data_IF_627394582466
#
_entry.id   IF_627394582466
#
_cell.length_a   1.000
_cell.length_b   1.000
_cell.length_c   1.000
_cell.angle_alpha   90.00
_cell.angle_beta   90.00
_cell.angle_gamma   90.00
#
_symmetry.space_group_name_H-M   'P 1'
#
loop_
_entity.id
_entity.type
_entity.pdbx_description
1 polymer ?
#
# COMPACT_ATOMS: atom_id res chain seq x y z
N UNK A 1 0.68 15.01 4.78
CA UNK A 1 2.03 14.18 5.10
C UNK A 1 1.11 12.74 6.13
N UNK A 2 1.93 11.88 6.06
CA UNK A 2 1.34 10.52 6.44
C UNK A 2 1.75 10.76 7.80
N UNK A 3 1.04 9.95 9.31
CA UNK A 3 1.71 9.74 10.42
C UNK A 3 2.08 8.48 10.41
N UNK A 4 3.10 8.04 11.51
CA UNK A 4 3.64 6.81 11.60
C UNK A 4 3.46 6.90 13.12
N UNK A 5 3.21 5.26 13.16
CA UNK A 5 2.95 4.78 14.71
C UNK A 5 4.39 4.42 15.61
N UNK A 6 5.71 4.32 15.40
CA UNK A 6 6.72 4.58 15.86
C UNK A 6 7.78 4.97 14.57
N UNK A 7 7.57 6.35 14.25
CA UNK A 7 8.05 6.94 13.44
C UNK A 7 8.50 6.01 11.65
N UNK A 8 8.86 6.83 10.84
CA UNK A 8 9.05 5.88 9.43
C UNK A 8 10.63 4.65 9.50
N UNK A 9 10.12 3.73 8.57
CA UNK A 9 11.49 2.75 8.73
C UNK A 9 12.13 3.37 7.71
N UNK A 10 13.32 2.09 7.25
CA UNK A 10 13.91 3.27 6.09
C UNK A 10 13.20 2.79 4.89
N UNK A 11 12.60 1.55 4.36
CA UNK A 11 11.84 1.96 2.97
C UNK A 11 11.06 3.00 3.10
N UNK A 12 9.95 3.39 3.92
CA UNK A 12 9.40 4.80 4.31
C UNK A 12 9.92 5.91 3.75
N UNK A 13 11.21 6.42 4.74
CA UNK A 13 11.76 6.83 4.42
C UNK A 13 12.61 7.38 3.08
N UNK A 14 12.71 6.33 2.87
CA UNK A 14 13.54 6.31 1.14
C UNK A 14 12.23 6.23 0.00
N UNK A 15 11.05 5.85 0.52
CA UNK A 15 9.88 6.76 -0.36
C UNK A 15 9.55 7.71 -0.36
N UNK A 16 9.64 8.45 0.81
CA UNK A 16 9.21 9.93 0.89
C UNK A 16 10.31 10.72 0.17
N UNK A 17 11.16 10.28 0.54
CA UNK A 17 12.38 11.14 -0.62
C UNK A 17 12.42 10.71 -2.04
N UNK A 18 11.87 9.73 -2.19
CA UNK A 18 11.42 9.71 -3.44
C UNK A 18 10.67 10.09 -4.19
N UNK A 19 9.27 10.70 -3.60
CA UNK A 19 7.93 11.45 -4.00
C UNK A 19 8.86 13.04 -3.98
N UNK A 20 9.23 13.18 -2.86
CA UNK A 20 10.09 14.63 -3.08
C UNK A 20 10.37 14.91 -4.24
N UNK A 21 11.75 13.77 -4.86
CA UNK A 21 12.79 13.93 -5.73
C UNK A 21 11.69 14.13 -7.53
N UNK A 22 10.42 13.09 -7.24
CA UNK A 22 9.52 13.35 -8.63
C UNK A 22 9.00 14.97 -8.55
N UNK A 23 8.63 14.98 -6.97
CA UNK A 23 7.68 16.57 -7.48
C UNK A 23 8.56 17.59 -7.58
N UNK A 24 10.05 17.77 -7.25
CA UNK A 24 11.13 18.30 -7.76
C UNK A 24 11.65 17.90 -9.48
N UNK A 25 10.84 17.22 -10.03
CA UNK A 25 11.22 17.08 -11.75
C UNK A 25 12.64 16.13 -11.38
N UNK A 26 13.14 15.30 -10.33
CA UNK A 26 14.72 14.53 -10.60
C UNK A 26 13.93 13.01 -10.69
N UNK A 27 14.18 13.31 -11.85
CA UNK A 27 13.39 12.03 -11.92
C UNK A 27 14.84 10.70 -11.55
N UNK A 28 16.15 10.81 -12.17
CA UNK A 28 17.14 9.69 -11.79
C UNK A 28 17.79 9.96 -10.33
N UNK A 29 17.34 10.69 -9.67
CA UNK A 29 17.24 10.59 -8.04
C UNK A 29 16.16 10.02 -7.73
N UNK A 30 14.59 9.96 -7.83
CA UNK A 30 13.20 9.08 -7.68
C UNK A 30 14.14 7.93 -7.69
N UNK A 31 14.59 7.51 -9.02
CA UNK A 31 14.65 6.18 -9.29
C UNK A 31 15.82 5.82 -8.43
N UNK A 32 16.56 6.14 -8.00
CA UNK A 32 17.75 5.95 -7.51
C UNK A 32 17.24 5.48 -5.90
N UNK A 33 16.20 6.23 -5.72
CA UNK A 33 15.86 6.39 -4.10
C UNK A 33 14.48 4.94 -4.20
N UNK A 34 13.72 5.17 -4.89
CA UNK A 34 12.95 4.12 -5.36
C UNK A 34 13.53 2.70 -5.07
N UNK A 35 14.47 2.34 -5.92
CA UNK A 35 15.26 1.29 -5.83
C UNK A 35 16.28 0.65 -4.83
N UNK A 36 17.00 2.26 -3.87
CA UNK A 36 17.15 2.02 -2.94
C UNK A 36 15.71 1.18 -1.50
N UNK A 37 14.62 2.14 -1.74
CA UNK A 37 13.58 1.46 -0.78
C UNK A 37 13.31 -0.07 -0.96
N UNK A 38 12.90 -0.32 -2.77
CA UNK A 38 12.86 -1.40 -2.46
C UNK A 38 13.99 -2.77 -1.44
N UNK A 39 15.23 -2.17 -2.37
CA UNK A 39 16.17 -3.40 -1.60
C UNK A 39 16.16 -3.28 0.20
N UNK A 40 15.41 -2.03 0.64
CA UNK A 40 15.18 -1.90 2.14
C UNK A 40 14.07 -2.56 2.36
N UNK A 41 12.59 -3.11 1.64
CA UNK A 41 12.11 -3.78 1.83
C UNK A 41 11.53 -4.88 2.72
N UNK A 42 11.17 -5.47 3.35
CA UNK A 42 11.33 -6.83 4.01
C UNK A 42 10.04 -7.36 3.26
N UNK A 43 10.55 -8.82 2.61
CA UNK A 43 9.70 -9.79 2.33
C UNK A 43 8.82 -10.23 3.23
N UNK A 44 7.69 -10.22 3.34
CA UNK A 44 6.85 -10.83 4.55
C UNK A 44 6.31 -11.98 4.02
N UNK A 45 6.13 -12.80 4.44
CA UNK A 45 5.35 -14.22 4.29
C UNK A 45 3.92 -14.21 5.09
N UNK A 46 2.62 -14.84 4.24
CA UNK A 46 1.91 -15.01 4.97
C UNK A 46 0.74 -15.89 4.10
N UNK A 47 -0.55 -15.32 4.74
CA UNK A 47 -1.53 -16.12 3.99
C UNK A 47 -3.08 -15.13 3.65
N UNK A 48 -3.03 -15.37 2.23
CA UNK A 48 -4.66 -14.53 1.75
C UNK A 48 -5.30 -15.06 1.17
N UNK A 49 -6.49 -15.40 2.03
CA UNK A 49 -7.49 -16.49 1.99
C UNK A 49 -7.35 -17.80 2.42
N UNK A 50 -6.48 -17.90 3.25
CA UNK A 50 -5.73 -18.75 3.71
C UNK A 50 -4.77 -19.60 2.66
N UNK A 51 -4.80 -19.06 1.49
CA UNK A 51 -3.46 -19.91 0.65
C UNK A 51 -2.09 -18.80 1.02
N UNK A 52 -1.48 -19.30 1.37
CA UNK A 52 0.59 -19.07 1.27
C UNK A 52 1.06 -17.93 0.56
N UNK A 53 1.89 -16.93 0.96
CA UNK A 53 2.81 -16.44 -0.21
C UNK A 53 4.00 -16.27 0.57
N UNK A 54 5.13 -15.53 0.32
CA UNK A 54 6.03 -15.66 0.65
C UNK A 54 6.43 -14.24 0.52
N UNK A 55 6.36 -13.84 0.07
CA UNK A 55 5.97 -11.49 -0.26
C UNK A 55 4.56 -11.51 -0.47
N UNK A 56 4.81 -10.04 0.04
CA UNK A 56 3.23 -9.27 -0.43
C UNK A 56 4.27 -7.76 -0.57
N UNK A 57 3.89 -7.07 -1.61
CA UNK A 57 4.29 -5.63 -1.72
C UNK A 57 2.74 -5.35 -2.53
N UNK A 58 2.63 -3.72 -2.62
CA UNK A 58 1.80 -3.10 -3.73
C UNK A 58 2.60 -3.02 -4.80
N UNK A 59 2.23 -3.30 -6.12
CA UNK A 59 2.55 -3.20 -7.30
C UNK A 59 3.22 -1.82 -7.89
N UNK A 60 3.07 -0.35 -6.82
CA UNK A 60 3.20 0.72 -7.43
C UNK A 60 4.67 0.47 -6.68
N UNK A 61 5.46 0.91 -7.02
CA UNK A 61 7.19 0.86 -6.65
C UNK A 61 7.37 2.30 -5.17
N UNK A 62 6.07 3.03 -4.84
CA UNK A 62 6.36 4.01 -4.12
C UNK A 62 4.88 3.47 -3.03
N UNK A 63 4.51 2.79 -3.14
CA UNK A 63 2.84 1.79 -2.12
C UNK A 63 4.07 1.14 -1.51
N UNK A 64 5.09 0.21 -1.97
CA UNK A 64 5.08 -1.16 -2.03
C UNK A 64 5.35 -2.00 -0.77
N UNK A 65 5.64 -1.01 0.38
CA UNK A 65 6.74 -1.31 1.65
C UNK A 65 5.06 -1.10 2.80
N UNK A 66 4.17 -1.07 2.66
CA UNK A 66 3.10 -0.20 3.37
C UNK A 66 1.77 -0.24 3.21
N UNK A 67 0.90 -0.67 4.12
CA UNK A 67 -0.84 -0.16 3.54
C UNK A 67 -1.13 1.21 4.04
N UNK A 68 -1.44 2.10 2.91
CA UNK A 68 -1.87 3.18 3.71
C UNK A 68 -3.45 3.04 4.09
N UNK A 69 -3.44 3.99 5.23
CA UNK A 69 -4.58 3.42 6.29
C UNK A 69 -5.23 4.99 6.84
N UNK A 70 -6.44 5.49 6.86
CA UNK A 70 -7.59 6.38 7.02
C UNK A 70 -8.33 5.65 8.24
N UNK A 71 -7.73 6.20 9.33
CA UNK A 71 -8.11 5.77 10.86
C UNK A 71 -9.87 6.89 11.01
N UNK A 72 -10.84 6.05 11.53
CA UNK A 72 -11.92 6.44 12.51
C UNK A 72 -11.87 7.32 12.95
N UNK A 73 -11.05 7.98 13.42
CA UNK A 73 -10.32 9.62 13.95
C UNK A 73 -9.98 10.44 12.82
N UNK A 74 -9.84 10.46 11.36
CA UNK A 74 -9.50 10.84 10.21
C UNK A 74 -8.21 11.36 9.94
N UNK A 75 -7.02 10.24 10.95
CA UNK A 75 -5.90 10.32 10.92
C UNK A 75 -5.41 9.31 9.20
N UNK A 76 -4.49 9.92 8.84
CA UNK A 76 -3.85 9.00 7.59
C UNK A 76 -2.33 8.58 7.99
N UNK A 77 -2.14 6.81 7.98
CA UNK A 77 -1.24 6.73 8.52
C UNK A 77 -0.47 5.73 7.50
N UNK A 78 0.83 5.76 7.50
CA UNK A 78 1.43 4.29 6.52
C UNK A 78 1.77 3.37 7.26
N UNK A 79 0.94 2.02 7.40
CA UNK A 79 1.43 0.95 8.17
C UNK A 79 2.38 -0.22 7.51
N UNK A 80 3.73 0.09 7.85
CA UNK A 80 4.33 -1.13 7.58
C UNK A 80 3.61 -2.59 7.47
N UNK A 81 3.95 -2.95 5.92
CA UNK A 81 3.49 -4.61 5.83
C UNK A 81 4.24 -5.14 6.89
N UNK A 82 5.23 -5.20 7.77
CA UNK A 82 5.90 -5.99 8.25
C UNK A 82 5.43 -5.77 9.84
N UNK A 83 4.35 -5.03 10.20
CA UNK A 83 3.87 -5.32 11.79
C UNK A 83 2.66 -5.31 10.93
N UNK A 84 1.79 -5.71 10.29
CA UNK A 84 0.76 -5.88 10.58
C UNK A 84 0.28 -7.46 10.94
N UNK A 85 -0.67 -7.92 11.46
CA UNK A 85 -0.59 -9.01 12.08
C UNK A 85 -1.78 -9.75 10.71
N UNK A 86 -2.63 -9.31 11.06
CA UNK A 86 -4.07 -9.41 10.08
C UNK A 86 -4.40 -8.04 9.46
N UNK A 87 -5.37 -8.45 8.41
CA UNK A 87 -6.58 -7.68 7.69
C UNK A 87 -7.85 -8.36 7.34
N UNK A 88 -8.86 -8.12 7.57
CA UNK A 88 -10.24 -8.37 7.11
C UNK A 88 -10.87 -6.96 6.71
N UNK A 89 -11.21 -7.41 4.94
CA UNK A 89 -11.63 -6.63 4.31
C UNK A 89 -12.72 -6.84 4.40
N UNK A 90 -13.66 -5.96 4.75
CA UNK A 90 -15.18 -5.61 4.50
C UNK A 90 -16.02 -5.69 3.24
N UNK A 91 -16.83 -5.95 2.46
CA UNK A 91 -17.82 -5.97 1.37
C UNK A 91 -18.13 -4.49 1.48
N UNK A 92 -18.22 -3.81 0.10
CA UNK A 92 -18.65 -2.47 0.40
C UNK A 92 -20.25 -2.65 0.47
N UNK A 93 -20.47 -1.58 1.20
CA UNK A 93 -22.07 -1.16 1.36
C UNK A 93 -22.12 0.30 1.26
N UNK A 94 -21.31 1.02 0.74
CA UNK A 94 -22.14 2.54 0.67
C UNK A 94 -21.33 3.29 -0.13
N UNK A 95 -21.87 3.74 -1.01
CA UNK A 95 -20.78 4.75 -1.99
C UNK A 95 -19.67 4.85 -2.18
N UNK A 96 -18.95 5.22 -0.92
CA UNK A 96 -17.97 5.58 -0.95
C UNK A 96 -16.69 4.67 -0.69
N UNK A 97 -17.27 3.29 -0.39
CA UNK A 97 -16.82 1.97 -0.27
C UNK A 97 -15.63 1.38 -1.08
N UNK A 98 -16.04 1.85 -2.21
CA UNK A 98 -15.32 1.26 -3.62
C UNK A 98 -13.81 2.58 -3.67
N UNK A 99 -13.91 3.58 -2.98
CA UNK A 99 -12.54 4.06 -3.22
C UNK A 99 -12.14 3.55 -1.84
N UNK A 100 -12.85 3.64 -0.77
CA UNK A 100 -12.05 3.28 0.91
C UNK A 100 -12.49 2.43 1.12
N UNK A 101 -11.95 1.44 1.16
CA UNK A 101 -12.16 0.24 1.47
C UNK A 101 -12.38 -0.26 2.80
N UNK A 102 -13.21 -0.35 3.74
CA UNK A 102 -13.13 -0.76 5.22
C UNK A 102 -12.86 -2.30 5.49
N UNK A 103 -12.07 -1.80 6.41
CA UNK A 103 -11.21 -3.27 6.76
C UNK A 103 -10.82 -3.13 8.29
N UNK A 104 -11.24 -4.36 9.45
CA UNK A 104 -10.73 -4.40 10.34
C UNK A 104 -9.26 -4.88 10.60
N UNK A 105 -8.14 -4.14 11.24
CA UNK A 105 -6.91 -4.22 10.73
C UNK A 105 -6.53 -4.65 12.39
N UNK A 106 -5.14 -5.27 12.45
CA UNK A 106 -4.90 -6.15 13.80
C UNK A 106 -2.94 -5.70 13.25
N UNK A 107 -2.70 -4.31 14.42
CA UNK A 107 -1.24 -4.03 13.88
C UNK A 107 -0.43 -5.04 15.50
N UNK A 108 1.03 -5.48 15.26
CA UNK A 108 1.99 -5.96 15.85
C UNK A 108 2.51 -4.66 16.50
N UNK A 109 1.79 -5.14 18.37
CA UNK A 109 2.47 -4.55 19.47
C UNK A 109 2.21 -3.22 19.16
N UNK A 110 0.42 -2.88 18.30
CA UNK A 110 0.27 -1.78 18.09
C UNK A 110 -1.60 -1.50 18.22
N UNK A 111 -2.45 -0.53 17.33
CA UNK A 111 -3.75 -0.67 17.99
C UNK A 111 -4.44 -1.52 16.86
N UNK A 112 -5.71 -2.66 17.27
CA UNK A 112 -6.46 -2.95 16.66
C UNK A 112 -8.01 -1.95 16.21
N UNK A 113 -8.56 -2.22 14.63
CA UNK A 113 -9.53 -1.19 14.88
C UNK A 113 -9.88 -1.28 13.28
N UNK A 114 -11.03 -0.71 13.35
CA UNK A 114 -11.57 -0.29 12.39
C UNK A 114 -10.85 0.48 11.61
N UNK A 115 -10.85 0.48 10.02
CA UNK A 115 -9.85 1.32 9.29
C UNK A 115 -10.11 1.65 7.71
N UNK A 116 -9.99 2.39 7.07
CA UNK A 116 -10.32 2.63 5.44
C UNK A 116 -8.90 2.43 4.97
N UNK A 117 -9.01 1.39 3.76
CA UNK A 117 -7.76 1.46 3.14
C UNK A 117 -8.08 1.92 1.73
N UNK A 118 -7.20 2.99 0.99
CA UNK A 118 -7.95 3.19 -0.41
C UNK A 118 -7.84 2.56 -1.54
N UNK A 119 -8.69 1.91 -2.32
CA UNK A 119 -8.68 0.98 -2.87
C UNK A 119 -8.55 1.51 -4.63
N UNK A 120 -8.34 2.71 -4.66
CA UNK A 120 -7.44 3.79 -6.08
C UNK A 120 -6.62 4.43 -5.71
N UNK A 121 -5.56 4.47 -6.25
CA UNK A 121 -4.14 5.22 -6.54
C UNK A 121 -4.68 6.40 -6.49
N UNK A 122 -3.79 7.41 -5.03
CA UNK A 122 -4.07 8.92 -5.80
C UNK A 122 -3.20 9.60 -6.66
N UNK A 123 -4.04 10.40 -7.46
CA UNK A 123 -3.92 11.09 -8.93
C UNK A 123 -4.25 11.90 -8.64
N UNK A 124 -3.90 13.59 -9.59
CA UNK A 124 -4.53 15.08 -9.82
C UNK A 124 -4.59 15.28 -11.21
N UNK A 125 -4.26 14.19 -12.12
CA UNK A 125 -4.65 14.43 -13.59
C UNK A 125 -6.22 14.52 -13.56
N UNK A 126 -6.60 15.65 -13.80
CA UNK A 126 -8.39 15.82 -14.56
C UNK A 126 -8.86 15.12 -15.41
N UNK A 127 -7.70 14.84 -16.73
CA UNK A 127 -8.52 14.54 -17.67
C UNK A 127 -8.21 12.74 -17.52
N UNK A 128 -8.04 12.07 -16.64
CA UNK A 128 -7.72 10.82 -16.34
C UNK A 128 -9.47 10.16 -16.78
N UNK A 129 -9.60 8.88 -17.15
CA UNK A 129 -10.31 8.26 -17.66
C UNK A 129 -11.54 8.36 -16.45
N UNK A 130 -12.81 8.08 -16.39
CA UNK A 130 -13.28 7.79 -15.64
C UNK A 130 -13.17 6.04 -15.04
N UNK A 131 -12.80 5.24 -16.14
CA UNK A 131 -13.01 3.65 -15.54
C UNK A 131 -11.80 4.01 -14.08
N UNK A 132 -10.57 4.40 -14.52
CA UNK A 132 -9.33 4.68 -13.58
C UNK A 132 -10.01 5.42 -12.24
N UNK A 133 -10.77 6.82 -12.63
CA UNK A 133 -11.39 7.41 -11.62
C UNK A 133 -12.11 6.96 -10.39
N UNK A 134 -12.67 6.01 -11.17
CA UNK A 134 -13.92 5.13 -10.26
C UNK A 134 -13.13 3.55 -9.45
N UNK A 135 -11.61 3.39 -10.10
CA UNK A 135 -11.07 1.80 -9.36
C UNK A 135 -11.53 0.59 -9.62
N UNK A 136 -12.01 0.91 -11.36
CA UNK A 136 -12.80 -0.25 -12.33
C UNK A 136 -11.47 -0.69 -13.40
N UNK A 137 -10.29 -0.58 -13.09
CA UNK A 137 -9.49 -0.43 -14.20
C UNK A 137 -8.15 0.06 -13.37
N UNK A 138 -7.01 -0.80 -13.68
CA UNK A 138 -5.44 -0.44 -13.23
C UNK A 138 -4.74 0.20 -13.97
N UNK A 139 -4.07 0.94 -14.62
CA UNK A 139 -2.97 1.63 -15.62
C UNK A 139 -1.52 1.54 -14.93
N UNK A 140 -0.84 1.99 -15.47
CA UNK A 140 0.69 2.43 -15.01
C UNK A 140 1.26 3.37 -15.76
N UNK A 141 2.10 4.62 -15.31
CA UNK A 141 2.83 5.85 -15.78
C UNK A 141 4.03 5.45 -14.53
N UNK A 142 4.93 6.10 -15.96
CA UNK A 142 6.47 6.34 -15.34
C UNK A 142 7.57 5.30 -16.13
N UNK A 143 8.68 5.91 -15.59
CA UNK A 143 9.48 4.99 -16.01
C UNK A 143 11.08 5.35 -15.75
N UNK A 144 11.79 5.42 -15.19
CA UNK A 144 11.92 3.72 -14.40
C UNK A 144 10.86 3.27 -13.24
N UNK A 145 10.39 4.24 -12.63
CA UNK A 145 10.05 4.40 -11.35
C UNK A 145 8.27 4.24 -11.83
N UNK A 146 7.93 2.93 -11.43
CA UNK A 146 6.17 2.54 -11.99
C UNK A 146 5.38 2.77 -11.06
N UNK A 147 4.42 3.43 -11.27
CA UNK A 147 3.23 4.26 -10.71
C UNK A 147 1.85 3.64 -11.01
N UNK A 148 1.16 3.28 -9.83
CA UNK A 148 -0.15 3.05 -10.26
C UNK A 148 -0.89 4.00 -10.63
N UNK A 149 -2.13 4.14 -11.38
CA UNK A 149 -2.92 4.67 -11.48
C UNK A 149 -4.78 3.80 -11.76
N UNK A 150 -5.69 4.22 -11.04
CA UNK A 150 -7.04 3.77 -11.01
C UNK A 150 -6.73 2.80 -9.73
N UNK A 151 -7.42 1.43 -10.14
CA UNK A 151 -7.31 0.55 -9.23
C UNK A 151 -6.05 -0.02 -7.79
N UNK A 152 -6.04 0.43 -6.86
CA UNK A 152 -4.91 -0.46 -6.20
C UNK A 152 -4.48 -1.94 -6.58
N UNK A 153 -3.31 -2.40 -7.01
CA UNK A 153 -3.03 -3.73 -7.28
C UNK A 153 -1.96 -4.27 -6.53
N UNK A 154 -2.01 -5.56 -5.71
CA UNK A 154 -1.26 -6.30 -4.54
C UNK A 154 -0.25 -7.27 -5.06
N UNK A 155 0.58 -7.50 -5.24
CA UNK A 155 1.45 -8.99 -5.71
C UNK A 155 1.17 -9.59 -4.25
N UNK A 156 0.43 -10.68 -4.37
CA UNK A 156 0.97 -11.18 -3.35
C UNK A 156 1.62 -12.89 -3.97
N UNK A 157 2.49 -13.18 -3.43
CA UNK A 157 3.34 -13.90 -4.23
C UNK A 157 3.77 -13.50 -5.39
N UNK A 158 3.26 -14.15 -6.41
CA UNK A 158 3.48 -14.08 -7.90
C UNK A 158 2.01 -13.88 -8.43
N UNK A 159 0.95 -13.61 -7.38
CA UNK A 159 -0.38 -13.19 -7.84
C UNK A 159 -0.65 -12.08 -8.26
N UNK A 160 -1.59 -11.23 -8.70
CA UNK A 160 -1.66 -10.06 -8.77
C UNK A 160 -3.16 -9.97 -8.62
N UNK A 161 -3.25 -9.05 -7.39
CA UNK A 161 -5.08 -8.96 -6.98
C UNK A 161 -5.06 -7.86 -6.81
N UNK A 162 -6.61 -7.58 -7.47
CA UNK A 162 -7.17 -5.94 -7.34
C UNK A 162 -7.66 -6.08 -5.67
N UNK A 163 -7.53 -4.63 -5.44
CA UNK A 163 -8.13 -4.15 -3.93
C UNK A 163 -9.76 -4.52 -3.48
N UNK A 164 -10.23 -4.37 -4.53
CA UNK A 164 -11.43 -5.01 -4.21
C UNK A 164 -11.85 -6.70 -3.62
N UNK A 165 -11.12 -7.02 -4.79
CA UNK A 165 -10.83 -9.09 -4.53
C UNK A 165 -10.18 -9.50 -3.42
N UNK A 166 -9.30 -8.88 -2.43
CA UNK A 166 -8.70 -8.97 -1.24
C UNK A 166 -10.20 -9.63 -0.32
N UNK A 167 -9.59 -10.33 0.47
CA UNK A 167 -10.93 -10.63 1.66
C UNK A 167 -10.12 -10.89 2.76
N UNK A 168 -9.19 -11.73 2.83
CA UNK A 168 -7.97 -11.89 4.52
C UNK A 168 -6.69 -11.88 3.98
N UNK A 169 -6.12 -11.19 5.02
CA UNK A 169 -4.78 -11.29 4.64
C UNK A 169 -3.93 -11.61 6.79
N UNK A 170 -3.39 -12.54 6.65
CA UNK A 170 -2.63 -12.90 7.61
C UNK A 170 -1.37 -12.84 7.42
N UNK A 171 -0.40 -12.62 8.03
CA UNK A 171 1.11 -12.14 8.20
C UNK A 171 1.94 -12.70 8.96
N UNK A 172 2.77 -13.87 8.57
CA UNK A 172 3.55 -14.53 9.78
C UNK A 172 4.14 -13.33 10.56
N UNK A 173 4.72 -13.60 11.93
CA UNK A 173 5.65 -12.67 12.74
C UNK A 173 6.77 -13.19 11.45
N UNK A 174 7.21 -12.15 11.45
CA UNK A 174 8.37 -11.46 10.93
C UNK A 174 9.91 -11.66 12.23
N UNK A 175 10.41 -12.10 11.70
CA UNK A 175 11.50 -12.48 12.41
C UNK A 175 12.64 -11.11 12.63
N UNK A 176 11.88 -10.88 13.90
CA UNK A 176 12.31 -9.15 14.59
C UNK A 176 14.04 -8.70 13.71
N UNK A 177 13.75 -7.86 13.36
CA UNK A 177 15.22 -6.90 12.64
C UNK A 177 16.42 -7.08 13.99
N UNK A 178 16.98 -8.29 14.09
CA UNK A 178 18.33 -7.73 15.04
C UNK A 178 19.04 -6.17 15.20
#
# INVERSE_FOLDING_TARGET
MPEFLDGATENMRLVLAALVALREGDAAEAARLSAAAEGARPHVAGRAAGVAFDDFRDADDLCAGFFEVLTSTGKYFWIPTERVDSIEFHAPKRARDPMWRRASMSVRNGPDGEVYIPAIYGNDDPALADQLKLGRATDWVGDPVVRGVGQHLYLVGEEAVGAMDLTTLEFDEGASPA
#
